data_IF_339278171062
#
_entry.id   IF_339278171062
#
_cell.length_a   1.000
_cell.length_b   1.000
_cell.length_c   1.000
_cell.angle_alpha   90.00
_cell.angle_beta   90.00
_cell.angle_gamma   90.00
#
_symmetry.space_group_name_H-M   'P 1'
#
loop_
_entity.id
_entity.type
_entity.pdbx_description
1 polymer ?
#
# COMPACT_ATOMS: atom_id res chain seq x y z
N UNK A 1 -7.18 -6.42 2.27
CA UNK A 1 -6.73 -5.38 1.71
C UNK A 1 -4.51 -6.08 1.52
N UNK A 2 -4.11 -5.67 3.06
CA UNK A 2 -2.51 -6.15 3.05
C UNK A 2 -2.30 -7.37 2.44
N UNK A 3 -3.24 -8.84 2.55
CA UNK A 3 -2.91 -9.44 1.72
C UNK A 3 -2.87 -9.65 0.61
N UNK A 4 -3.86 -9.21 -0.58
CA UNK A 4 -4.20 -8.78 -1.65
C UNK A 4 -3.18 -8.17 -2.29
N UNK A 5 -2.35 -7.02 -1.60
CA UNK A 5 -1.52 -6.28 -2.12
C UNK A 5 -0.11 -6.92 -2.09
N UNK A 6 0.00 -7.45 -0.94
CA UNK A 6 1.37 -8.58 -1.23
C UNK A 6 1.12 -9.96 -1.86
N UNK A 7 0.01 -10.19 -2.27
CA UNK A 7 -0.10 -11.44 -3.53
C UNK A 7 -0.15 -10.49 -4.81
N UNK A 8 -0.29 -9.60 -5.05
CA UNK A 8 0.11 -8.17 -5.94
C UNK A 8 1.72 -8.42 -6.43
N UNK A 9 2.20 -7.96 -5.27
CA UNK A 9 3.80 -7.66 -5.03
C UNK A 9 3.84 -8.61 -5.30
N UNK A 10 4.00 -10.75 -4.88
CA UNK A 10 4.49 -11.23 -5.65
C UNK A 10 4.55 -11.99 -6.84
N UNK A 11 3.20 -11.74 -7.28
CA UNK A 11 2.54 -11.86 -8.81
C UNK A 11 4.18 -11.02 -9.84
N UNK A 12 4.05 -9.33 -9.24
CA UNK A 12 5.03 -9.23 -10.04
C UNK A 12 6.19 -9.46 -9.94
N UNK A 13 6.78 -9.42 -8.55
CA UNK A 13 7.98 -10.18 -8.56
C UNK A 13 8.35 -11.22 -9.60
N UNK A 14 7.41 -12.32 -9.96
CA UNK A 14 8.01 -13.62 -10.89
C UNK A 14 7.37 -13.11 -11.98
N UNK A 15 6.55 -12.38 -12.33
CA UNK A 15 6.68 -11.53 -13.76
C UNK A 15 7.71 -10.92 -13.75
N UNK A 16 8.35 -9.81 -13.31
CA UNK A 16 9.49 -9.16 -13.85
C UNK A 16 10.63 -10.45 -13.62
N UNK A 17 10.55 -11.74 -13.11
CA UNK A 17 11.80 -12.66 -12.77
C UNK A 17 11.99 -13.08 -14.05
N UNK A 18 10.70 -13.48 -15.07
CA UNK A 18 10.88 -13.99 -16.20
C UNK A 18 11.44 -13.44 -17.45
N UNK A 19 11.54 -11.62 -17.41
CA UNK A 19 12.17 -10.85 -17.77
C UNK A 19 13.29 -11.07 -18.42
N UNK A 20 14.50 -11.09 -19.60
CA UNK A 20 15.16 -10.77 -20.09
C UNK A 20 15.99 -9.64 -19.25
N UNK A 21 15.06 -8.24 -19.10
CA UNK A 21 16.15 -6.97 -18.25
C UNK A 21 14.94 -7.02 -17.34
N UNK A 22 15.50 -6.85 -16.24
CA UNK A 22 14.30 -6.78 -14.85
C UNK A 22 13.75 -5.27 -15.16
N UNK A 23 12.47 -5.14 -15.19
CA UNK A 23 11.63 -3.35 -15.17
C UNK A 23 11.69 -2.93 -13.63
N UNK A 24 11.64 -3.66 -13.30
CA UNK A 24 11.57 -3.44 -11.61
C UNK A 24 12.58 -3.63 -10.47
N UNK A 25 13.65 -3.03 -10.10
CA UNK A 25 14.65 -3.45 -9.76
C UNK A 25 14.51 -3.85 -8.07
N UNK A 26 15.28 -4.64 -7.30
CA UNK A 26 15.51 -5.48 -6.19
C UNK A 26 15.22 -4.13 -5.04
N UNK A 27 15.69 -3.11 -5.20
CA UNK A 27 15.50 -2.09 -4.25
C UNK A 27 13.86 -1.46 -4.47
N UNK A 28 13.57 -1.02 -5.39
CA UNK A 28 11.90 -1.13 -5.50
C UNK A 28 11.26 -1.71 -4.48
N UNK A 29 11.48 -3.24 -5.69
CA UNK A 29 10.41 -4.54 -4.24
C UNK A 29 10.72 -4.10 -3.28
N UNK A 30 11.78 -4.50 -2.75
CA UNK A 30 12.31 -3.66 -0.90
C UNK A 30 12.20 -2.96 -0.61
N UNK A 31 11.95 -1.58 -0.90
CA UNK A 31 10.81 -0.81 -0.56
C UNK A 31 9.17 -0.98 -0.13
N UNK A 32 8.63 -1.33 -1.42
CA UNK A 32 7.73 -2.18 -1.40
C UNK A 32 7.08 -3.23 -0.10
N UNK A 33 8.00 -4.12 -0.04
CA UNK A 33 7.68 -4.94 1.31
C UNK A 33 8.02 -4.39 2.69
N UNK A 34 8.81 -3.23 3.09
CA UNK A 34 9.18 -2.38 4.36
C UNK A 34 7.63 -1.97 3.85
N UNK A 35 6.75 -1.56 3.17
CA UNK A 35 5.98 0.10 3.31
C UNK A 35 4.67 -1.41 3.41
N UNK A 36 4.63 -2.58 2.76
CA UNK A 36 3.44 -3.32 3.08
C UNK A 36 3.45 -3.41 4.54
N UNK A 37 4.69 -3.84 5.14
CA UNK A 37 4.89 -4.06 6.78
C UNK A 37 4.42 -2.98 7.72
N UNK A 38 4.54 -1.49 7.48
CA UNK A 38 4.14 -0.78 7.96
C UNK A 38 2.37 -0.43 7.55
N UNK A 39 2.01 -0.56 6.36
CA UNK A 39 0.55 -0.72 5.97
C UNK A 39 -0.05 -2.03 7.48
N UNK A 40 0.76 -3.13 7.53
CA UNK A 40 0.27 -4.14 8.17
C UNK A 40 -0.44 -3.23 9.73
N UNK A 41 0.25 -2.82 10.15
CA UNK A 41 0.40 -1.91 11.58
C UNK A 41 -0.52 -0.83 11.25
N UNK A 42 -0.83 -0.42 10.17
CA UNK A 42 -2.07 1.06 9.92
C UNK A 42 -3.30 0.51 10.50
N UNK A 43 -3.45 -0.67 10.60
CA UNK A 43 -4.91 -1.20 10.68
C UNK A 43 -5.21 -0.90 12.44
N UNK A 44 -4.09 -1.29 13.60
CA UNK A 44 -4.65 -0.88 14.28
C UNK A 44 -4.52 0.10 15.07
N UNK A 45 -4.09 1.29 14.16
CA UNK A 45 -3.94 2.53 14.67
C UNK A 45 -5.66 3.12 14.32
N UNK A 46 -5.83 2.60 12.77
CA UNK A 46 -6.92 3.00 12.70
C UNK A 46 -8.32 2.81 13.18
N UNK A 47 -8.01 1.35 13.47
CA UNK A 47 -9.27 0.67 14.17
C UNK A 47 -9.49 1.31 15.49
N UNK A 48 -8.52 1.60 16.33
CA UNK A 48 -8.33 2.50 17.68
C UNK A 48 -8.81 4.03 17.59
N UNK A 49 -8.86 4.51 16.20
CA UNK A 49 -9.42 5.81 15.86
C UNK A 49 -10.92 5.93 16.06
N UNK A 50 -11.35 4.63 15.10
CA UNK A 50 -12.43 4.43 14.93
C UNK A 50 -13.50 3.74 16.36
N UNK A 51 -12.90 3.14 17.14
CA UNK A 51 -13.24 2.80 18.56
C UNK A 51 -13.46 3.71 19.43
N UNK A 52 -12.59 4.91 19.28
CA UNK A 52 -12.35 5.93 20.55
C UNK A 52 -13.36 6.61 19.26
N UNK A 53 -13.95 6.89 18.31
CA UNK A 53 -15.18 7.69 17.69
C UNK A 53 -16.46 7.22 18.18
N UNK A 54 -16.65 5.71 18.07
CA UNK A 54 -18.02 4.91 18.46
C UNK A 54 -17.94 5.26 19.29
N UNK A 55 -17.02 4.88 20.53
CA UNK A 55 -17.67 5.33 21.74
C UNK A 55 -18.00 6.39 22.23
N UNK A 56 -18.20 7.23 21.74
CA UNK A 56 -18.74 8.68 22.37
C UNK A 56 -17.53 9.30 23.21
N UNK A 57 -16.21 8.60 23.01
CA UNK A 57 -15.07 9.35 23.80
C UNK A 57 -14.85 10.36 23.46
N UNK A 58 -15.74 11.35 22.72
CA UNK A 58 -15.45 12.69 22.35
C UNK A 58 -16.24 13.93 22.87
N UNK A 59 -15.65 14.26 24.21
CA UNK A 59 -16.29 15.43 25.15
C UNK A 59 -16.63 16.63 24.65
N UNK A 60 -15.78 16.96 23.43
CA UNK A 60 -16.35 18.30 22.61
C UNK A 60 -16.25 18.27 21.36
N UNK A 61 -16.16 19.62 20.83
CA UNK A 61 -16.43 19.67 18.92
C UNK A 61 -15.32 19.51 18.34
N UNK A 62 -14.06 20.23 19.40
CA UNK A 62 -12.97 20.02 19.32
C UNK A 62 -12.23 18.84 19.07
N UNK A 63 -12.27 18.07 19.84
CA UNK A 63 -12.32 16.26 20.18
C UNK A 63 -12.82 15.68 18.48
N UNK A 64 -14.08 15.89 18.65
CA UNK A 64 -14.90 15.55 17.52
C UNK A 64 -13.40 16.05 16.11
N UNK A 65 -13.44 17.11 15.57
CA UNK A 65 -13.19 17.34 14.59
C UNK A 65 -11.48 17.10 14.69
N UNK A 66 -10.61 16.77 15.75
CA UNK A 66 -9.27 16.10 15.68
C UNK A 66 -9.61 14.80 15.81
N UNK A 67 -10.35 14.08 15.77
CA UNK A 67 -10.47 12.53 15.50
C UNK A 67 -10.97 12.21 14.04
N UNK A 68 -11.59 13.16 13.70
CA UNK A 68 -11.94 13.17 11.67
C UNK A 68 -10.46 13.64 11.24
N UNK A 69 -10.17 14.23 11.54
CA UNK A 69 -8.54 14.78 11.23
C UNK A 69 -7.88 13.69 10.99
N UNK A 70 -7.45 13.20 12.30
CA UNK A 70 -7.17 12.01 12.53
C UNK A 70 -7.14 10.82 11.55
N UNK A 71 -8.51 10.20 10.69
CA UNK A 71 -9.11 9.73 10.43
C UNK A 71 -8.60 9.99 9.08
N UNK A 72 -8.79 11.38 8.66
CA UNK A 72 -8.46 11.63 7.39
C UNK A 72 -6.90 11.41 6.68
N UNK A 73 -6.51 11.39 7.72
CA UNK A 73 -4.87 11.23 7.51
C UNK A 73 -4.22 10.06 7.24
N UNK A 74 -4.98 9.03 8.29
CA UNK A 74 -4.84 7.86 7.83
C UNK A 74 -5.20 7.21 7.19
N UNK A 75 -6.54 7.40 6.44
CA UNK A 75 -7.23 7.23 5.29
C UNK A 75 -6.09 7.75 3.52
N UNK A 76 -5.55 8.76 3.77
CA UNK A 76 -4.57 9.23 3.17
C UNK A 76 -3.27 8.30 2.86
N UNK A 77 -2.93 8.19 4.03
CA UNK A 77 -1.20 7.31 4.29
C UNK A 77 -2.00 5.59 3.25
N UNK A 78 -3.25 5.28 3.82
CA UNK A 78 -3.92 3.59 3.22
C UNK A 78 -3.78 4.07 1.77
N UNK A 79 -4.83 5.17 1.62
CA UNK A 79 -4.41 5.39 -0.66
C UNK A 79 -3.07 5.10 -0.69
N UNK A 80 -1.91 5.86 0.14
CA UNK A 80 -0.84 6.25 -0.96
C UNK A 80 -0.13 4.59 -1.04
N UNK A 81 0.04 3.86 0.05
CA UNK A 81 0.67 2.58 0.19
C UNK A 81 -0.30 1.59 -0.85
N UNK A 82 -1.04 1.76 -1.55
CA UNK A 82 -1.89 1.31 -2.60
C UNK A 82 -1.91 1.56 -3.55
N UNK A 83 -1.42 2.91 -4.26
CA UNK A 83 -0.82 3.49 -5.05
C UNK A 83 0.82 3.60 -5.39
N UNK A 84 1.09 3.02 -4.55
CA UNK A 84 2.85 2.49 -4.51
C UNK A 84 3.01 1.14 -5.77
N UNK A 85 1.94 0.43 -4.91
CA UNK A 85 1.81 -0.75 -5.54
C UNK A 85 1.29 -0.98 -6.76
N UNK A 86 0.29 0.14 -7.00
CA UNK A 86 -0.37 0.15 -8.39
C UNK A 86 0.39 1.09 -9.42
N UNK A 87 1.75 1.72 -8.98
CA UNK A 87 2.11 2.41 -9.86
C UNK A 87 3.45 1.04 -10.53
N UNK A 88 3.81 0.48 -9.36
CA UNK A 88 4.15 -0.62 -9.97
C UNK A 88 3.68 -1.99 -11.15
N UNK A 89 2.68 -1.91 -11.02
CA UNK A 89 1.73 -2.88 -11.81
C UNK A 89 1.56 -1.77 -13.06
N UNK A 90 1.67 -0.58 -13.18
CA UNK A 90 1.65 0.14 -14.20
C UNK A 90 2.89 0.18 -15.47
N UNK A 91 4.05 -0.05 -14.07
CA UNK A 91 5.22 -0.03 -14.73
C UNK A 91 5.62 -1.02 -15.23
N UNK A 92 5.18 -2.38 -15.27
CA UNK A 92 5.29 -3.90 -15.17
C UNK A 92 4.31 -3.97 -16.91
N UNK A 93 3.07 -3.31 -17.00
CA UNK A 93 2.09 -2.78 -17.82
C UNK A 93 2.70 -2.70 -18.89
N UNK A 94 3.50 -1.29 -19.12
CA UNK A 94 4.15 -0.51 -20.10
C UNK A 94 5.08 -1.15 -20.25
N UNK A 95 6.07 -1.89 -20.05
CA UNK A 95 7.23 -2.22 -20.28
C UNK A 95 7.69 -3.92 -20.64
N UNK A 96 6.22 -4.49 -19.96
CA UNK A 96 6.50 -6.01 -20.33
C UNK A 96 6.75 -6.82 -21.34
N UNK A 97 6.05 -6.06 -22.25
CA UNK A 97 6.14 -6.81 -23.66
C UNK A 97 7.49 -6.67 -24.42
N UNK A 98 7.89 -5.14 -24.02
CA UNK A 98 9.50 -5.42 -24.88
C UNK A 98 10.54 -6.03 -24.04
N UNK A 99 10.26 -6.48 -22.56
CA UNK A 99 11.31 -6.90 -21.69
C UNK A 99 11.22 -8.42 -21.53
N UNK A 100 10.33 -9.12 -22.30
CA UNK A 100 9.65 -10.55 -22.03
C UNK A 100 10.54 -10.92 -23.13
N UNK A 101 11.00 -12.56 -22.30
CA UNK A 101 12.29 -13.00 -23.10
C UNK A 101 11.44 -13.71 -24.25
N UNK A 102 11.68 -13.21 -26.08
CA UNK A 102 11.28 -14.09 -26.90
C UNK A 102 12.36 -15.13 -26.89
N UNK A 103 12.37 -16.35 -27.26
CA UNK A 103 13.32 -17.44 -27.26
C UNK A 103 13.01 -17.07 -28.67
#
# INVERSE_FOLDING_TARGET
MHEELSKTLNIILNLNDVCGKKIITQEEINEQKANLEDYQRMFFELDNILSRIERDELDSVDDTVEALVQLHLKYSDYIWHIDQIHELVKKMVGNYRENFKNN
#
